data_IF_453911466639
#
_entry.id   IF_453911466639
#
_cell.length_a   1.000
_cell.length_b   1.000
_cell.length_c   1.000
_cell.angle_alpha   90.00
_cell.angle_beta   90.00
_cell.angle_gamma   90.00
#
_symmetry.space_group_name_H-M   'P 1'
#
loop_
_entity.id
_entity.type
_entity.pdbx_description
1 polymer ?
#
# COMPACT_ATOMS: atom_id res chain seq x y z
N UNK A 1 -67.53 -53.74 18.04
CA UNK A 1 -67.94 -52.50 18.32
C UNK A 1 -66.72 -52.15 19.67
N UNK A 2 -66.31 -51.40 19.19
CA UNK A 2 -65.39 -50.61 20.12
C UNK A 2 -66.24 -49.90 21.21
N UNK A 3 -66.27 -50.10 22.53
CA UNK A 3 -66.82 -49.40 23.61
C UNK A 3 -66.15 -47.62 23.64
N UNK A 4 -67.43 -46.90 23.73
CA UNK A 4 -66.99 -45.70 23.72
C UNK A 4 -66.57 -45.00 24.67
N UNK A 5 -66.20 -45.74 25.84
CA UNK A 5 -65.06 -45.64 26.79
C UNK A 5 -63.58 -45.64 26.14
N UNK A 6 -63.19 -46.78 25.12
CA UNK A 6 -61.92 -46.96 24.95
C UNK A 6 -61.77 -46.20 23.90
N UNK A 7 -62.92 -45.87 22.92
CA UNK A 7 -62.19 -44.76 22.10
C UNK A 7 -61.98 -43.53 22.95
N UNK A 8 -62.54 -42.47 23.89
CA UNK A 8 -62.33 -41.91 24.58
C UNK A 8 -61.04 -41.89 25.35
N UNK A 9 -60.16 -42.86 25.90
CA UNK A 9 -59.26 -43.19 26.20
C UNK A 9 -58.35 -42.65 25.39
N UNK A 10 -58.67 -43.76 24.23
CA UNK A 10 -57.41 -43.60 22.42
C UNK A 10 -57.19 -42.11 22.08
N UNK A 11 -58.54 -41.13 22.17
CA UNK A 11 -58.51 -39.66 21.96
C UNK A 11 -57.52 -38.89 23.12
N UNK A 12 -58.18 -39.29 24.12
CA UNK A 12 -57.18 -38.35 25.16
C UNK A 12 -55.70 -38.86 25.10
N UNK A 13 -55.53 -39.88 24.54
CA UNK A 13 -53.69 -40.25 24.56
C UNK A 13 -52.85 -40.02 23.34
N UNK A 14 -54.03 -40.09 22.56
CA UNK A 14 -53.57 -38.92 20.93
C UNK A 14 -53.48 -37.34 21.12
N UNK A 15 -54.19 -37.08 22.24
CA UNK A 15 -54.42 -35.21 22.59
C UNK A 15 -52.94 -35.27 22.93
N UNK A 16 -52.41 -36.16 24.02
CA UNK A 16 -51.44 -36.13 25.00
C UNK A 16 -50.12 -36.15 23.88
N UNK A 17 -49.62 -37.02 23.15
CA UNK A 17 -49.03 -37.22 22.11
C UNK A 17 -48.75 -36.03 21.49
N UNK A 18 -49.72 -35.74 21.08
CA UNK A 18 -49.85 -34.39 19.54
C UNK A 18 -49.25 -33.14 20.79
N UNK A 19 -49.75 -32.87 21.97
CA UNK A 19 -49.50 -32.03 22.89
C UNK A 19 -47.84 -32.05 23.00
N UNK A 20 -47.12 -33.36 23.36
CA UNK A 20 -45.72 -33.61 23.33
C UNK A 20 -44.96 -33.14 22.61
N UNK A 21 -45.40 -33.06 21.09
CA UNK A 21 -44.48 -33.46 19.92
C UNK A 21 -44.70 -31.42 19.23
N UNK A 22 -46.18 -30.95 19.94
CA UNK A 22 -46.12 -29.78 19.46
C UNK A 22 -45.13 -29.10 20.55
N UNK A 23 -45.02 -29.02 21.63
CA UNK A 23 -44.03 -28.58 22.59
C UNK A 23 -42.64 -28.76 22.17
N UNK A 24 -42.32 -30.56 21.84
CA UNK A 24 -41.05 -30.37 21.06
C UNK A 24 -40.37 -29.65 19.80
N UNK A 25 -41.60 -29.81 18.97
CA UNK A 25 -41.29 -28.86 17.82
C UNK A 25 -41.14 -27.56 18.19
N UNK A 26 -42.08 -26.93 18.55
CA UNK A 26 -41.40 -25.66 18.98
C UNK A 26 -40.15 -25.01 20.05
N UNK A 27 -39.84 -25.87 20.93
CA UNK A 27 -38.33 -25.87 20.92
C UNK A 27 -36.89 -26.17 19.95
N UNK A 28 -37.23 -26.97 19.40
CA UNK A 28 -36.58 -27.03 17.71
C UNK A 28 -36.40 -25.99 17.15
N UNK A 29 -37.86 -25.56 16.78
CA UNK A 29 -38.24 -23.95 16.21
C UNK A 29 -37.35 -23.07 16.83
N UNK A 30 -37.59 -23.01 18.09
CA UNK A 30 -36.78 -21.48 18.73
C UNK A 30 -35.27 -21.78 18.92
N UNK A 31 -34.55 -23.02 18.69
CA UNK A 31 -33.41 -22.99 19.05
C UNK A 31 -33.03 -22.69 17.21
N UNK A 32 -33.64 -23.30 16.53
CA UNK A 32 -33.19 -23.33 15.19
C UNK A 32 -33.27 -21.31 14.71
N UNK A 33 -34.04 -20.57 15.33
CA UNK A 33 -34.27 -19.33 14.68
C UNK A 33 -33.33 -18.68 15.42
N UNK A 34 -32.94 -19.01 16.89
CA UNK A 34 -31.99 -18.29 17.73
C UNK A 34 -30.61 -18.86 16.73
N UNK A 35 -30.69 -20.03 16.43
CA UNK A 35 -29.15 -20.40 15.58
C UNK A 35 -28.58 -19.10 14.51
N UNK A 36 -29.80 -19.31 14.06
CA UNK A 36 -30.34 -18.99 12.56
C UNK A 36 -29.87 -17.21 12.75
N UNK A 37 -30.35 -16.26 13.57
CA UNK A 37 -30.24 -15.16 14.20
C UNK A 37 -28.66 -14.81 14.40
N UNK A 38 -27.95 -15.63 15.00
CA UNK A 38 -26.55 -15.61 15.99
C UNK A 38 -26.07 -15.98 14.36
N UNK A 39 -26.19 -16.97 13.55
CA UNK A 39 -25.25 -16.99 12.06
C UNK A 39 -24.97 -15.40 11.41
N UNK A 40 -26.49 -14.89 11.41
CA UNK A 40 -26.56 -14.08 10.60
C UNK A 40 -26.02 -12.99 10.82
N UNK A 41 -25.93 -12.41 12.09
CA UNK A 41 -25.73 -11.50 12.87
C UNK A 41 -23.78 -11.38 12.82
N UNK A 42 -23.34 -12.93 12.99
CA UNK A 42 -21.65 -12.92 12.84
C UNK A 42 -21.16 -13.09 11.09
N UNK A 43 -22.28 -13.50 10.30
CA UNK A 43 -21.65 -13.09 8.88
C UNK A 43 -21.72 -11.66 8.83
N UNK A 44 -22.89 -11.28 8.80
CA UNK A 44 -22.38 -9.20 8.87
C UNK A 44 -21.26 -9.00 8.91
N UNK A 45 -20.95 -9.20 10.54
CA UNK A 45 -19.63 -8.83 11.23
C UNK A 45 -18.36 -9.08 10.38
N UNK A 46 -18.49 -10.32 9.58
CA UNK A 46 -17.54 -10.66 9.25
C UNK A 46 -17.29 -10.23 7.69
N UNK A 47 -18.25 -9.55 6.93
CA UNK A 47 -18.60 -8.77 5.80
C UNK A 47 -17.90 -7.18 5.93
N UNK A 48 -18.35 -6.55 7.67
CA UNK A 48 -18.03 -5.10 7.46
C UNK A 48 -16.57 -5.75 8.02
N UNK A 49 -15.78 -6.20 8.70
CA UNK A 49 -14.51 -6.58 8.96
C UNK A 49 -13.63 -7.05 7.80
N UNK A 50 -14.64 -7.55 6.72
CA UNK A 50 -13.89 -7.80 5.51
C UNK A 50 -14.05 -6.27 4.79
N UNK A 51 -14.87 -5.35 4.71
CA UNK A 51 -14.95 -4.18 4.05
C UNK A 51 -14.04 -3.25 4.88
N UNK A 52 -13.62 -2.96 5.88
CA UNK A 52 -12.68 -2.62 6.80
C UNK A 52 -11.42 -2.81 6.12
N UNK A 53 -11.17 -4.18 6.30
CA UNK A 53 -9.49 -4.47 5.57
C UNK A 53 -9.59 -4.46 4.06
N UNK A 54 -10.41 -4.13 3.06
CA UNK A 54 -10.26 -3.93 1.68
C UNK A 54 -10.05 -2.17 1.93
N UNK A 55 -10.83 -2.05 2.63
CA UNK A 55 -10.27 -0.22 2.51
C UNK A 55 -9.02 0.34 2.92
N UNK A 56 -8.22 -0.05 4.36
CA UNK A 56 -7.07 -0.26 4.52
C UNK A 56 -5.79 -0.35 3.66
N UNK A 57 -6.52 -1.72 3.13
CA UNK A 57 -5.42 -2.40 1.81
C UNK A 57 -5.25 -1.30 0.76
N UNK A 58 -6.55 -1.09 0.28
CA UNK A 58 -6.34 0.31 -0.46
C UNK A 58 -5.80 1.49 -0.38
N UNK A 59 -5.74 1.81 0.80
CA UNK A 59 -5.11 3.02 1.42
C UNK A 59 -3.53 2.74 1.46
N UNK A 60 -3.00 1.57 2.09
CA UNK A 60 -1.93 1.10 2.06
C UNK A 60 -1.09 0.61 0.58
N UNK A 61 -2.00 0.33 -0.66
CA UNK A 61 -1.78 0.32 -1.51
C UNK A 61 -1.37 1.86 -2.68
N UNK A 62 -2.09 2.66 -2.34
CA UNK A 62 -2.49 3.85 -2.75
C UNK A 62 -0.67 4.80 -2.18
N UNK A 63 -0.86 4.14 -0.91
CA UNK A 63 0.52 5.26 -0.38
C UNK A 63 2.20 4.29 -0.93
N UNK A 64 2.17 3.07 -1.20
CA UNK A 64 2.93 1.87 -1.58
C UNK A 64 3.45 3.18 -3.05
N UNK A 65 2.10 3.00 -3.89
CA UNK A 65 2.01 3.49 -4.93
C UNK A 65 2.93 5.03 -5.59
N UNK A 66 2.34 5.67 -3.83
CA UNK A 66 2.80 7.28 -4.47
C UNK A 66 4.51 7.29 -3.78
N UNK A 67 4.93 6.38 -3.00
CA UNK A 67 6.69 6.13 -2.24
C UNK A 67 7.05 5.09 -3.41
N UNK A 68 6.87 4.43 -4.66
CA UNK A 68 7.51 3.68 -5.89
C UNK A 68 7.54 5.21 -6.62
N UNK A 69 6.55 5.61 -6.71
CA UNK A 69 7.07 6.62 -7.78
C UNK A 69 7.35 7.78 -7.76
N UNK A 70 7.62 8.04 -6.05
CA UNK A 70 8.74 8.51 -5.69
C UNK A 70 10.01 8.40 -5.61
N UNK A 71 10.16 7.31 -5.34
CA UNK A 71 11.79 6.58 -5.97
C UNK A 71 12.44 6.13 -7.03
N UNK A 72 11.27 6.04 -8.01
CA UNK A 72 11.28 6.01 -9.48
C UNK A 72 11.94 7.30 -9.82
N UNK A 73 11.18 8.74 -9.19
CA UNK A 73 11.44 10.05 -9.72
C UNK A 73 12.69 10.53 -9.16
N UNK A 74 13.26 9.84 -8.16
CA UNK A 74 14.59 10.15 -7.64
C UNK A 74 15.87 9.26 -8.47
N UNK A 75 15.52 8.25 -9.07
CA UNK A 75 16.48 7.40 -9.79
C UNK A 75 16.82 8.22 -10.86
N UNK A 76 15.54 8.79 -11.53
CA UNK A 76 15.54 9.45 -12.82
C UNK A 76 16.67 10.89 -12.63
N UNK A 77 16.64 11.89 -11.25
CA UNK A 77 16.84 12.69 -11.20
C UNK A 77 18.55 12.51 -10.74
N UNK A 78 18.69 11.46 -10.33
CA UNK A 78 20.42 10.95 -9.46
C UNK A 78 21.22 10.65 -11.28
N UNK A 79 20.15 10.10 -11.98
CA UNK A 79 20.74 9.62 -13.42
C UNK A 79 20.82 11.15 -14.43
N UNK A 80 19.98 11.95 -14.13
CA UNK A 80 20.40 13.36 -15.00
C UNK A 80 21.10 14.19 -14.70
N UNK A 81 21.78 13.78 -12.95
CA UNK A 81 22.89 14.72 -12.55
C UNK A 81 23.99 13.88 -12.48
N UNK A 82 24.06 12.54 -12.80
CA UNK A 82 25.76 11.60 -13.41
C UNK A 82 25.66 12.54 -14.93
N UNK A 83 24.61 12.38 -15.78
CA UNK A 83 25.14 12.06 -16.87
C UNK A 83 25.69 14.15 -16.94
N UNK A 84 24.85 15.13 -16.26
CA UNK A 84 25.58 15.87 -16.26
C UNK A 84 26.92 16.91 -15.72
N UNK A 85 27.19 15.98 -14.29
CA UNK A 85 28.44 15.62 -13.99
C UNK A 85 29.27 14.88 -15.01
N UNK A 86 29.22 13.75 -15.60
CA UNK A 86 29.92 13.68 -16.87
C UNK A 86 30.58 14.71 -17.71
N UNK A 87 29.38 15.86 -18.33
CA UNK A 87 29.57 16.41 -19.18
C UNK A 87 30.36 17.32 -18.82
N UNK A 88 30.39 17.91 -17.30
CA UNK A 88 31.13 19.28 -16.60
C UNK A 88 32.36 18.79 -16.52
N UNK A 89 32.68 17.37 -16.15
CA UNK A 89 33.85 16.52 -16.24
C UNK A 89 34.78 16.69 -17.69
N UNK A 90 33.87 16.39 -18.48
CA UNK A 90 34.44 16.75 -19.65
C UNK A 90 35.38 18.18 -20.53
N UNK A 91 33.98 19.11 -20.06
CA UNK A 91 34.20 20.95 -20.45
C UNK A 91 35.26 20.95 -18.94
N UNK A 92 35.68 20.31 -18.12
CA UNK A 92 36.64 20.95 -17.12
C UNK A 92 38.05 20.22 -17.78
N UNK A 93 38.43 19.16 -18.34
CA UNK A 93 39.24 18.83 -18.71
C UNK A 93 40.09 19.74 -20.15
N UNK A 94 38.84 20.40 -21.07
CA UNK A 94 39.17 20.97 -22.06
C UNK A 94 39.51 22.28 -21.45
N UNK A 95 38.84 23.07 -20.85
CA UNK A 95 39.35 24.30 -19.86
C UNK A 95 40.70 24.00 -19.62
N UNK A 96 41.28 22.92 -19.12
CA UNK A 96 42.35 22.66 -18.57
C UNK A 96 43.50 22.54 -19.79
N UNK A 97 43.16 22.04 -20.99
CA UNK A 97 43.82 22.40 -22.50
C UNK A 97 43.72 23.33 -22.68
N UNK A 98 42.42 24.43 -22.77
CA UNK A 98 42.75 25.73 -23.32
C UNK A 98 43.61 26.31 -22.64
N UNK A 99 43.84 26.46 -21.23
CA UNK A 99 44.67 27.23 -19.97
C UNK A 99 46.19 26.49 -20.49
N UNK A 100 46.51 25.68 -20.55
CA UNK A 100 47.56 25.30 -20.84
C UNK A 100 48.37 25.87 -22.57
N UNK A 101 47.00 25.99 -23.35
CA UNK A 101 47.65 26.47 -24.81
C UNK A 101 47.46 28.45 -24.84
N UNK A 102 47.27 28.98 -23.57
CA UNK A 102 46.83 30.00 -23.58
C UNK A 102 47.99 30.65 -23.60
N UNK A 103 48.45 31.53 -24.51
CA UNK A 103 49.60 32.49 -25.11
C UNK A 103 49.73 33.51 -24.44
N UNK A 104 48.79 34.51 -24.17
CA UNK A 104 48.71 35.96 -23.51
C UNK A 104 48.12 35.50 -22.27
N UNK A 105 48.49 36.27 -21.16
CA UNK A 105 47.93 36.53 -19.77
C UNK A 105 46.52 36.86 -19.86
N UNK A 106 45.95 37.98 -20.60
CA UNK A 106 44.22 37.50 -20.35
C UNK A 106 43.86 36.41 -20.98
N UNK A 107 44.37 35.64 -21.33
CA UNK A 107 43.49 34.69 -22.34
C UNK A 107 43.90 33.54 -20.99
N UNK A 108 44.92 33.71 -20.33
CA UNK A 108 45.13 32.59 -18.85
C UNK A 108 43.98 32.66 -18.29
N UNK A 109 43.74 34.16 -17.54
CA UNK A 109 43.20 34.48 -16.56
C UNK A 109 41.03 33.96 -17.22
N UNK A 110 41.20 34.15 -18.16
CA UNK A 110 39.82 34.10 -18.96
C UNK A 110 39.82 31.75 -18.71
N UNK A 111 40.72 31.99 -19.41
CA UNK A 111 40.82 30.38 -18.93
C UNK A 111 40.58 30.01 -17.73
N UNK A 112 41.98 30.41 -16.91
CA UNK A 112 41.54 30.16 -15.35
C UNK A 112 40.11 30.06 -14.29
N UNK A 113 39.46 31.45 -15.16
CA UNK A 113 38.19 31.74 -14.22
C UNK A 113 36.94 30.50 -14.82
N UNK A 114 37.25 30.61 -16.13
CA UNK A 114 36.12 29.23 -16.44
C UNK A 114 36.35 28.15 -15.94
N UNK A 115 38.00 27.42 -15.72
CA UNK A 115 37.77 26.30 -15.45
C UNK A 115 37.27 26.38 -13.30
N UNK A 116 38.46 27.40 -12.85
CA UNK A 116 37.31 27.74 -11.21
C UNK A 116 35.77 27.32 -11.26
N UNK A 117 35.24 28.47 -12.22
CA UNK A 117 33.82 27.83 -12.20
C UNK A 117 32.91 26.82 -12.49
N UNK A 118 33.75 25.75 -13.45
CA UNK A 118 33.47 24.49 -13.40
C UNK A 118 33.72 23.43 -12.66
N UNK A 119 34.87 23.42 -11.91
CA UNK A 119 35.15 22.97 -10.37
C UNK A 119 33.89 22.87 -9.26
N UNK A 120 33.44 24.47 -9.14
CA UNK A 120 32.56 24.68 -8.33
C UNK A 120 31.04 24.06 -9.21
N UNK A 121 30.80 24.27 -9.97
CA UNK A 121 29.56 23.12 -10.30
C UNK A 121 29.57 21.65 -10.45
N UNK A 122 30.98 21.44 -10.20
CA UNK A 122 31.34 19.95 -10.18
C UNK A 122 30.91 19.51 -8.64
N UNK A 123 31.39 20.70 -7.80
CA UNK A 123 31.26 20.62 -6.28
C UNK A 123 29.59 20.13 -6.05
N UNK A 124 29.30 21.26 -6.72
CA UNK A 124 27.59 21.70 -6.36
C UNK A 124 26.59 20.34 -6.91
N UNK A 125 27.17 19.46 -8.20
CA UNK A 125 26.65 18.40 -8.40
C UNK A 125 26.69 17.36 -7.47
N UNK A 126 28.07 16.97 -7.41
CA UNK A 126 27.95 15.91 -6.43
C UNK A 126 27.74 15.87 -4.86
N UNK A 127 27.45 17.01 -4.30
CA UNK A 127 26.73 17.30 -3.02
C UNK A 127 25.53 17.40 -3.58
N UNK A 128 24.39 17.48 -4.11
CA UNK A 128 23.03 17.67 -4.87
C UNK A 128 22.99 15.89 -5.39
N UNK A 129 23.64 15.04 -5.83
CA UNK A 129 23.63 13.80 -5.97
C UNK A 129 23.42 13.03 -4.77
N UNK A 130 24.68 13.01 -3.55
CA UNK A 130 24.39 12.57 -2.26
C UNK A 130 23.30 12.98 -2.07
N UNK A 131 22.76 14.33 -2.00
CA UNK A 131 21.67 14.70 -0.97
C UNK A 131 20.70 13.77 -1.42
N UNK A 132 20.03 13.61 -2.55
CA UNK A 132 19.25 12.85 -4.26
C UNK A 132 19.22 11.39 -2.95
N UNK A 133 20.54 10.77 -2.99
CA UNK A 133 20.90 9.30 -2.94
C UNK A 133 20.30 9.23 -1.36
N UNK A 134 20.78 10.26 -0.56
CA UNK A 134 20.60 9.94 0.89
C UNK A 134 18.71 10.09 1.58
N UNK A 135 17.83 10.85 0.30
CA UNK A 135 16.67 10.88 0.39
C UNK A 135 16.17 9.78 -0.25
N UNK A 136 16.22 9.03 -1.31
CA UNK A 136 15.71 7.50 -1.76
C UNK A 136 16.07 6.27 -0.84
N UNK A 137 17.47 6.28 -0.09
CA UNK A 137 17.29 5.40 0.56
C UNK A 137 16.63 5.27 2.28
N UNK A 138 16.53 6.84 2.57
CA UNK A 138 15.13 6.96 3.53
C UNK A 138 13.67 6.58 2.99
N UNK A 139 13.29 6.52 1.88
CA UNK A 139 12.04 6.05 1.15
C UNK A 139 11.66 4.84 1.22
#
# INVERSE_FOLDING_TARGET
MTSLAKLAQKLKQEKLDASKQRRLQEKMLKEAVSLARRSSSGLSSVERRLEDSKGKLGEINAEFSHVQARKESLERLASAAQERLTQEIAAKDQAEIDLQNAETDGAKQIAAERLAQIIQKIQELEEESKQRQEAAEKL
#
